data_IF_088024878154
#
_entry.id   IF_088024878154
#
_cell.length_a   1.000
_cell.length_b   1.000
_cell.length_c   1.000
_cell.angle_alpha   90.00
_cell.angle_beta   90.00
_cell.angle_gamma   90.00
#
_symmetry.space_group_name_H-M   'P 1'
#
loop_
_entity.id
_entity.type
_entity.pdbx_description
1 polymer ?
#
# COMPACT_ATOMS: atom_id res chain seq x y z
N UNK A 1 8.51 19.62 -19.94
CA UNK A 1 8.50 20.52 -18.61
C UNK A 1 6.99 19.78 -17.60
N UNK A 2 7.47 18.74 -17.07
CA UNK A 2 6.52 18.35 -15.96
C UNK A 2 5.93 19.38 -15.08
N UNK A 3 4.72 19.17 -15.23
CA UNK A 3 3.85 20.07 -14.23
C UNK A 3 4.51 20.32 -12.14
N UNK A 4 5.46 21.08 -12.13
CA UNK A 4 6.68 21.35 -10.64
C UNK A 4 5.52 20.79 -9.64
N UNK A 5 5.83 21.00 -8.62
CA UNK A 5 4.87 20.61 -7.45
C UNK A 5 4.03 21.63 -7.15
N UNK A 6 4.19 23.16 -7.72
CA UNK A 6 3.51 24.19 -7.00
C UNK A 6 1.85 24.33 -7.59
N UNK A 7 1.88 22.80 -9.08
CA UNK A 7 1.00 23.16 -9.83
C UNK A 7 -0.14 22.04 -9.29
N UNK A 8 1.10 21.26 -8.42
CA UNK A 8 -0.60 19.96 -7.67
C UNK A 8 -0.85 20.20 -6.23
N UNK A 9 0.02 21.37 -6.32
CA UNK A 9 -0.65 22.06 -5.04
C UNK A 9 -1.58 22.55 -4.88
N UNK A 10 -2.08 23.51 -6.27
CA UNK A 10 -3.40 24.48 -6.74
C UNK A 10 -3.86 23.23 -6.46
N UNK A 11 -4.51 22.21 -7.37
CA UNK A 11 -4.91 21.15 -7.80
C UNK A 11 -5.60 20.62 -6.31
N UNK A 12 -4.61 20.27 -5.26
CA UNK A 12 -5.15 20.03 -4.22
C UNK A 12 -6.35 21.01 -3.44
N UNK A 13 -5.36 22.09 -3.23
CA UNK A 13 -6.36 23.34 -2.47
C UNK A 13 -7.63 23.26 -3.48
N UNK A 14 -7.79 23.17 -4.65
CA UNK A 14 -9.21 23.32 -5.31
C UNK A 14 -10.07 22.31 -4.96
N UNK A 15 -9.78 20.90 -4.78
CA UNK A 15 -10.22 19.42 -4.34
C UNK A 15 -10.11 19.78 -2.92
N UNK A 16 -9.54 20.84 -2.26
CA UNK A 16 -9.95 19.80 -0.37
C UNK A 16 -11.17 21.50 -0.12
N UNK A 17 -11.03 22.44 -1.30
CA UNK A 17 -12.36 23.57 -1.10
C UNK A 17 -13.99 22.67 -1.46
N UNK A 18 -13.85 21.59 -2.31
CA UNK A 18 -15.19 20.85 -2.47
C UNK A 18 -15.24 19.98 -1.93
N UNK A 19 -14.18 19.24 -1.67
CA UNK A 19 -14.23 17.91 -0.60
C UNK A 19 -14.25 18.41 0.93
N UNK A 20 -13.52 19.61 1.42
CA UNK A 20 -13.03 19.76 2.68
C UNK A 20 -12.07 19.08 3.29
N UNK A 21 -11.11 19.83 4.23
CA UNK A 21 -9.63 19.14 4.61
C UNK A 21 -10.00 18.38 5.35
N UNK A 22 -11.34 18.22 6.25
CA UNK A 22 -11.63 16.73 6.98
C UNK A 22 -12.02 15.70 6.01
N UNK A 23 -12.30 15.65 5.53
CA UNK A 23 -12.85 14.25 4.32
C UNK A 23 -11.32 13.45 3.80
N UNK A 24 -9.89 14.48 3.72
CA UNK A 24 -8.90 13.80 3.43
C UNK A 24 -8.41 12.66 4.49
N UNK A 25 -8.50 13.35 5.53
CA UNK A 25 -7.57 11.91 6.56
C UNK A 25 -8.61 11.06 6.91
N UNK A 26 -10.56 11.55 6.71
CA UNK A 26 -11.10 10.06 6.86
C UNK A 26 -11.38 9.37 5.73
N UNK A 27 -11.03 9.45 4.59
CA UNK A 27 -10.78 9.05 3.41
C UNK A 27 -9.53 7.77 3.54
N UNK A 28 -8.31 8.43 3.98
CA UNK A 28 -7.42 8.19 4.02
C UNK A 28 -7.14 7.12 5.16
N UNK A 29 -8.19 7.10 6.06
CA UNK A 29 -8.00 6.43 7.45
C UNK A 29 -8.77 4.86 6.28
N UNK A 30 -10.12 4.79 5.92
CA UNK A 30 -10.63 3.90 5.10
C UNK A 30 -10.16 3.40 4.02
N UNK A 31 -9.42 3.68 3.32
CA UNK A 31 -8.58 3.17 2.15
C UNK A 31 -7.50 2.86 2.85
N UNK A 32 -6.60 3.33 4.12
CA UNK A 32 -5.28 2.28 4.72
C UNK A 32 -5.88 1.18 5.46
N UNK A 33 -6.57 1.28 5.93
CA UNK A 33 -7.39 0.32 6.53
C UNK A 33 -7.42 -1.19 5.93
N UNK A 34 -8.13 -0.26 4.78
CA UNK A 34 -8.49 -1.62 3.07
C UNK A 34 -7.07 -2.32 2.81
N UNK A 35 -6.37 -1.02 2.46
CA UNK A 35 -4.50 -1.26 1.96
C UNK A 35 -3.75 -2.40 3.23
N UNK A 36 -4.24 -1.96 4.06
CA UNK A 36 -3.22 -2.92 5.49
C UNK A 36 -3.60 -4.39 5.26
N UNK A 37 -5.13 -4.63 5.28
CA UNK A 37 -6.03 -6.02 4.97
C UNK A 37 -5.72 -6.66 3.64
N UNK A 38 -5.84 -6.09 2.36
CA UNK A 38 -5.38 -6.61 1.06
C UNK A 38 -3.58 -6.84 1.42
N UNK A 39 -3.38 -6.34 1.99
CA UNK A 39 -1.56 -6.63 2.05
C UNK A 39 -1.64 -7.93 3.32
N UNK A 40 -1.97 -7.50 3.97
CA UNK A 40 -2.17 -8.74 4.59
C UNK A 40 -2.53 -10.20 4.53
N UNK A 41 -3.77 -10.21 3.40
CA UNK A 41 -4.36 -11.37 3.17
C UNK A 41 -3.14 -11.83 1.91
N UNK A 42 -3.02 -10.44 0.69
CA UNK A 42 -1.45 -10.68 -0.24
C UNK A 42 -0.32 -11.61 0.37
N UNK A 43 0.00 -11.09 1.31
CA UNK A 43 1.07 -11.85 2.25
C UNK A 43 1.01 -13.19 2.83
N UNK A 44 -0.19 -13.36 3.41
CA UNK A 44 -0.67 -14.95 3.32
C UNK A 44 -0.54 -15.95 2.18
N UNK A 45 -1.36 -15.35 1.05
CA UNK A 45 -1.47 -16.01 -0.27
C UNK A 45 -0.06 -15.86 -0.92
N UNK A 46 1.56 -15.55 -0.52
CA UNK A 46 2.70 -15.50 -0.84
C UNK A 46 3.57 -16.24 -0.23
N UNK A 47 2.96 -15.96 1.41
CA UNK A 47 3.99 -16.91 2.16
C UNK A 47 3.58 -18.41 1.88
N UNK A 48 2.54 -18.80 1.20
CA UNK A 48 2.74 -20.12 1.05
C UNK A 48 3.09 -20.74 -0.09
N UNK A 49 3.64 -19.85 -1.12
CA UNK A 49 4.83 -20.17 -2.00
C UNK A 49 6.23 -19.91 -1.81
N UNK A 50 6.28 -19.10 -0.40
CA UNK A 50 7.88 -19.10 -0.40
C UNK A 50 8.50 -19.80 1.08
N UNK A 51 7.22 -20.29 1.84
CA UNK A 51 7.81 -21.49 2.78
C UNK A 51 8.09 -22.55 2.22
N UNK A 52 7.45 -23.33 1.10
CA UNK A 52 8.07 -24.51 0.20
C UNK A 52 9.00 -24.26 -0.01
N UNK A 53 9.60 -23.00 -0.58
CA UNK A 53 11.54 -23.20 -1.02
C UNK A 53 11.91 -23.16 0.12
N UNK A 54 11.76 -22.90 1.01
CA UNK A 54 12.55 -22.61 2.28
C UNK A 54 13.11 -23.75 3.16
N UNK A 55 11.96 -25.16 3.06
CA UNK A 55 11.99 -26.25 3.17
C UNK A 55 12.88 -26.99 2.83
N UNK A 56 13.15 -26.65 1.58
CA UNK A 56 13.71 -27.53 0.36
C UNK A 56 15.43 -27.17 0.48
N UNK A 57 15.89 -25.54 0.82
CA UNK A 57 16.90 -25.25 0.93
C UNK A 57 17.77 -25.92 2.23
N UNK A 58 17.03 -26.06 3.27
CA UNK A 58 17.37 -26.58 4.49
C UNK A 58 17.75 -28.02 4.58
N UNK A 59 17.40 -28.98 3.34
CA UNK A 59 17.48 -30.18 3.21
C UNK A 59 18.36 -30.86 2.40
N UNK A 60 19.06 -29.89 1.77
CA UNK A 60 20.27 -30.39 1.26
C UNK A 60 21.79 -30.24 1.85
N UNK A 61 21.49 -29.07 2.57
CA UNK A 61 22.58 -29.08 3.71
C UNK A 61 23.50 -30.14 4.45
N UNK A 62 22.31 -30.78 4.87
CA UNK A 62 21.89 -32.00 6.19
C UNK A 62 22.38 -33.38 5.46
N UNK A 63 22.61 -33.32 3.98
CA UNK A 63 23.04 -34.79 3.20
C UNK A 63 24.61 -34.82 2.68
#
# INVERSE_FOLDING_TARGET
MAPGIGSLLIIAVIALLIFGPKKLPEIGKAFGSSLREFKNATKGLTDDEDDVKKVEDKKEEVR
#
